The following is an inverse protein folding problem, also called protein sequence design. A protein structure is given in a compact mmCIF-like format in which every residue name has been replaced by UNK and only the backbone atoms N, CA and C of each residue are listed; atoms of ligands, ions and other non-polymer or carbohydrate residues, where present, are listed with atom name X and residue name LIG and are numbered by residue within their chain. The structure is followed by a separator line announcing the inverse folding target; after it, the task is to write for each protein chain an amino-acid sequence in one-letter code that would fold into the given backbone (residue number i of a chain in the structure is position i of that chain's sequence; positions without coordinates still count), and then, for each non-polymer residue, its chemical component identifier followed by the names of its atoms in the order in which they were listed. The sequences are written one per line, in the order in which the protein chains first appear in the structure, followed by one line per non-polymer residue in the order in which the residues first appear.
data_IF_892059877709
#
_entry.id   IF_892059877709
#
_cell.length_a   1.000
_cell.length_b   1.000
_cell.length_c   1.000
_cell.angle_alpha   90.00
_cell.angle_beta   90.00
_cell.angle_gamma   90.00
#
_symmetry.space_group_name_H-M   'P 1'
#
loop_
_entity.id
_entity.type
_entity.pdbx_description
1 polymer ?
#
# COMPACT_ATOMS: atom_id res chain seq x y z
N UNK A 1 -2.11 -10.97 -21.78
CA UNK A 1 -2.79 -9.82 -20.76
C UNK A 1 -4.28 -9.83 -21.09
N UNK A 2 -5.13 -10.85 -19.89
CA UNK A 2 -6.37 -11.31 -20.08
C UNK A 2 -7.47 -10.22 -19.91
N UNK A 3 -8.18 -9.26 -20.31
CA UNK A 3 -9.53 -8.58 -20.08
C UNK A 3 -9.41 -8.74 -18.46
N UNK A 4 -9.86 -9.84 -18.12
CA UNK A 4 -10.18 -10.20 -16.44
C UNK A 4 -9.27 -9.15 -15.65
N UNK A 5 -7.84 -9.27 -16.12
CA UNK A 5 -6.74 -9.23 -15.58
C UNK A 5 -6.79 -7.74 -15.32
N UNK A 6 -7.04 -7.05 -16.33
CA UNK A 6 -6.72 -5.68 -16.63
C UNK A 6 -7.69 -4.86 -15.95
N UNK A 7 -8.61 -5.41 -15.93
CA UNK A 7 -10.09 -4.67 -15.28
C UNK A 7 -10.34 -4.72 -13.42
N UNK A 8 -9.27 -5.85 -12.96
CA UNK A 8 -8.83 -6.15 -11.52
C UNK A 8 -7.68 -5.56 -11.48
N UNK A 9 -6.65 -5.17 -12.70
CA UNK A 9 -5.82 -4.08 -12.16
C UNK A 9 -5.93 -2.68 -12.22
N UNK A 10 -6.52 -1.96 -12.90
CA UNK A 10 -7.77 -1.07 -12.81
C UNK A 10 -7.87 -0.71 -11.75
N UNK A 11 -8.83 -1.48 -11.02
CA UNK A 11 -9.66 -1.72 -9.88
C UNK A 11 -8.66 -1.48 -8.64
N UNK A 12 -7.57 -2.17 -8.46
CA UNK A 12 -6.40 -2.27 -7.40
C UNK A 12 -5.93 -0.68 -7.90
N UNK A 13 -5.74 -0.26 -8.57
CA UNK A 13 -5.08 0.63 -8.88
C UNK A 13 -5.61 1.79 -8.54
N UNK A 14 -7.19 1.91 -8.99
CA UNK A 14 -7.92 3.00 -8.32
C UNK A 14 -7.96 3.04 -6.82
N UNK A 15 -7.62 1.93 -6.49
CA UNK A 15 -8.58 1.67 -4.69
C UNK A 15 -6.70 2.35 -4.14
N UNK A 16 -5.47 1.78 -4.82
CA UNK A 16 -4.72 2.10 -4.09
C UNK A 16 -4.20 3.83 -4.33
N UNK A 17 -4.42 4.43 -5.36
CA UNK A 17 -4.54 5.39 -5.49
C UNK A 17 -5.60 6.58 -4.79
N UNK A 18 -6.97 6.27 -4.43
CA UNK A 18 -7.99 6.95 -3.34
C UNK A 18 -7.17 6.42 -2.20
N UNK A 19 -6.89 5.47 -1.92
CA UNK A 19 -6.27 5.32 0.14
C UNK A 19 -4.64 5.84 -0.04
N UNK A 20 -4.40 6.24 -0.56
CA UNK A 20 -2.81 6.79 -0.62
C UNK A 20 -3.49 8.47 -0.59
N UNK A 21 -4.14 8.83 -1.31
CA UNK A 21 -4.88 10.35 -1.03
C UNK A 21 -5.28 10.46 0.22
N UNK A 22 -5.86 9.91 0.59
CA UNK A 22 -6.86 9.57 1.64
C UNK A 22 -6.03 9.58 3.21
N UNK A 23 -4.76 8.49 3.19
CA UNK A 23 -3.97 8.38 4.30
C UNK A 23 -2.71 9.99 3.90
N UNK A 24 -2.45 10.35 2.84
CA UNK A 24 -1.87 11.94 2.79
C UNK A 24 -2.43 13.19 3.26
N UNK A 25 -4.20 13.22 3.34
CA UNK A 25 -4.80 14.06 3.86
C UNK A 25 -4.85 14.01 5.17
N UNK A 26 -5.38 12.53 5.82
CA UNK A 26 -5.17 12.29 7.32
C UNK A 26 -4.16 12.94 7.52
N UNK A 27 -2.84 12.71 7.58
CA UNK A 27 -1.94 12.88 7.75
C UNK A 27 -1.36 14.41 7.94
N UNK A 28 -1.93 15.05 7.01
CA UNK A 28 -1.98 16.66 7.13
C UNK A 28 -2.68 17.24 7.93
N UNK A 29 -3.88 17.08 8.10
CA UNK A 29 -5.03 17.17 9.10
C UNK A 29 -4.03 17.00 10.53
N UNK A 30 -4.28 16.08 10.52
CA UNK A 30 -3.34 15.37 12.11
C UNK A 30 -1.96 16.51 12.42
N UNK A 31 -1.16 16.69 11.58
CA UNK A 31 -0.12 17.22 11.62
C UNK A 31 -0.67 18.80 11.93
N UNK A 32 -1.67 19.71 11.37
CA UNK A 32 -2.17 20.42 11.43
C UNK A 32 -3.26 20.90 12.59
N UNK A 33 -3.21 19.64 13.03
CA UNK A 33 -4.60 19.70 14.19
C UNK A 33 -6.15 19.63 14.23
N UNK A 34 -6.47 19.19 12.97
CA UNK A 34 -7.34 19.53 12.82
C UNK A 34 -7.89 18.01 12.59
N UNK A 35 -7.39 17.21 12.60
CA UNK A 35 -7.29 15.53 13.31
C UNK A 35 -7.25 15.06 14.21
N UNK A 36 -7.63 14.88 15.30
CA UNK A 36 -6.72 13.53 16.65
C UNK A 36 -5.55 12.67 15.88
N UNK A 37 -4.45 12.85 16.30
CA UNK A 37 -3.12 11.88 15.55
C UNK A 37 -3.00 11.14 17.07
N UNK A 38 -2.78 10.18 16.96
CA UNK A 38 -2.20 8.94 17.83
C UNK A 38 -0.95 9.61 18.02
N UNK A 39 -0.20 8.99 19.64
CA UNK A 39 1.23 9.68 19.86
C UNK A 39 1.58 8.45 19.14
N UNK A 40 2.90 8.96 18.78
CA UNK A 40 3.93 8.44 17.80
C UNK A 40 3.77 7.81 16.46
N UNK A 41 2.48 8.37 16.24
CA UNK A 41 2.04 7.65 14.56
C UNK A 41 2.88 8.39 13.64
N UNK A 42 3.83 9.38 13.70
CA UNK A 42 4.35 10.01 12.70
C UNK A 42 5.92 9.06 12.60
N UNK A 43 6.76 8.28 13.61
CA UNK A 43 7.88 7.58 13.85
C UNK A 43 6.77 6.13 13.39
N UNK A 44 5.95 5.48 13.68
CA UNK A 44 5.35 4.47 13.41
C UNK A 44 5.54 4.65 11.51
N UNK A 45 4.95 5.41 11.11
CA UNK A 45 4.80 5.30 10.09
C UNK A 45 5.97 5.51 8.69
N UNK A 46 7.30 5.78 9.77
CA UNK A 46 8.91 5.49 9.29
C UNK A 46 9.21 4.40 8.99
N UNK A 47 9.11 3.95 10.63
CA UNK A 47 9.49 2.47 11.27
C UNK A 47 8.66 1.70 10.14
N UNK A 48 7.09 1.55 9.38
CA UNK A 48 6.53 0.45 8.65
C UNK A 48 6.89 0.61 7.31
N UNK A 49 7.57 1.43 7.00
CA UNK A 49 8.36 1.57 5.42
C UNK A 49 9.54 0.13 4.69
N UNK A 50 10.45 0.31 5.80
CA UNK A 50 11.65 -1.10 5.87
C UNK A 50 10.82 -2.24 5.99
N UNK A 51 9.91 -2.70 6.77
CA UNK A 51 9.33 -4.09 6.61
C UNK A 51 8.69 -4.37 5.61
N UNK A 52 7.55 -3.06 5.15
CA UNK A 52 6.62 -3.31 3.71
C UNK A 52 7.63 -3.90 2.86
N UNK A 53 8.52 -2.35 2.41
CA UNK A 53 9.46 -3.03 1.30
C UNK A 53 10.30 -4.30 1.45
N UNK A 54 10.49 -4.81 2.45
CA UNK A 54 10.89 -6.27 2.46
C UNK A 54 9.98 -7.01 2.20
N UNK A 55 8.82 -7.26 2.64
CA UNK A 55 7.78 -8.22 2.03
C UNK A 55 7.23 -7.97 0.69
N UNK A 56 7.19 -6.74 0.07
CA UNK A 56 7.20 -6.28 -1.53
C UNK A 56 8.49 -7.33 -2.15
N UNK A 57 9.76 -7.12 -2.05
CA UNK A 57 10.66 -7.63 -2.45
C UNK A 57 10.47 -8.97 -2.47
N UNK A 58 10.03 -9.80 -1.38
CA UNK A 58 10.24 -11.25 -0.99
C UNK A 58 8.96 -11.74 -2.18
N UNK A 59 7.94 -11.32 -1.81
CA UNK A 59 6.49 -11.56 -3.09
C UNK A 59 6.99 -11.57 -4.27
N UNK A 60 7.10 -10.43 -4.43
CA UNK A 60 8.25 -10.20 -6.36
C UNK A 60 9.28 -10.90 -6.56
N UNK A 61 10.29 -11.14 -5.65
CA UNK A 61 10.95 -12.77 -5.95
C UNK A 61 10.68 -13.94 -5.52
N UNK A 62 9.86 -14.12 -5.01
CA UNK A 62 8.72 -15.58 -5.06
C UNK A 62 8.06 -15.67 -6.20
N UNK A 63 7.77 -14.97 -6.92
CA UNK A 63 7.02 -15.02 -8.08
C UNK A 63 8.01 -14.83 -9.22
N UNK A 64 8.94 -14.41 -9.43
CA UNK A 64 10.23 -14.57 -10.24
C UNK A 64 10.11 -16.15 -10.08
N UNK A 65 10.94 -16.42 -9.80
CA UNK A 65 11.26 -17.78 -9.26
C UNK A 65 10.19 -18.62 -9.72
N UNK A 66 8.91 -18.48 -8.77
CA UNK A 66 8.08 -18.87 -9.59
C UNK A 66 7.58 -19.01 -11.56
N UNK A 67 8.13 -18.71 -12.12
CA UNK A 67 8.61 -18.09 -13.20
C UNK A 67 7.33 -17.84 -13.95
N UNK A 68 6.78 -16.69 -13.44
CA UNK A 68 5.68 -15.59 -13.26
C UNK A 68 6.07 -14.58 -14.47
N UNK A 69 5.22 -14.29 -15.22
CA UNK A 69 5.50 -13.25 -16.27
C UNK A 69 5.74 -11.93 -15.54
N UNK A 70 6.46 -10.76 -15.94
CA UNK A 70 7.12 -9.36 -15.85
C UNK A 70 5.94 -8.73 -15.15
N UNK A 71 4.38 -8.66 -15.58
CA UNK A 71 3.33 -7.97 -14.87
C UNK A 71 2.95 -8.69 -13.91
N UNK A 72 2.54 -9.68 -14.08
CA UNK A 72 2.35 -10.76 -12.52
C UNK A 72 3.36 -10.68 -11.18
N UNK A 73 4.70 -10.52 -11.45
CA UNK A 73 5.93 -10.40 -10.67
C UNK A 73 5.62 -8.52 -10.19
N UNK A 74 5.39 -8.09 -10.59
CA UNK A 74 4.94 -6.61 -10.31
C UNK A 74 3.70 -6.64 -9.51
N UNK A 75 3.05 -7.13 -10.16
CA UNK A 75 1.68 -7.41 -9.08
C UNK A 75 1.70 -8.08 -7.74
N UNK A 76 2.49 -9.00 -8.05
CA UNK A 76 3.19 -9.94 -6.70
C UNK A 76 3.67 -8.47 -5.63
N UNK A 77 4.49 -8.11 -6.22
CA UNK A 77 5.06 -6.98 -5.57
C UNK A 77 4.49 -5.84 -4.81
N UNK A 78 3.52 -5.56 -5.05
CA UNK A 78 2.79 -4.35 -5.14
C UNK A 78 1.53 -4.45 -4.49
N UNK A 79 0.87 -6.02 -4.09
CA UNK A 79 0.47 -6.57 -3.49
C UNK A 79 -0.01 -6.10 -1.98
N UNK A 80 1.51 -6.59 -1.36
CA UNK A 80 1.67 -6.28 0.20
C UNK A 80 1.62 -4.61 0.38
N UNK A 81 1.93 -4.08 -0.40
CA UNK A 81 2.17 -2.28 0.03
C UNK A 81 0.36 -2.22 -0.30
N UNK A 82 -0.33 -2.38 -1.09
CA UNK A 82 -1.41 -2.22 -1.08
C UNK A 82 -2.60 -2.36 0.25
N UNK A 83 -2.18 -3.82 0.25
CA UNK A 83 -3.02 -3.91 1.68
C UNK A 83 -2.46 -3.05 3.02
N UNK A 84 -1.01 -2.84 2.78
CA UNK A 84 -0.41 -2.04 4.01
C UNK A 84 -1.21 -0.44 4.37
N UNK A 85 -1.33 0.15 2.94
CA UNK A 85 -1.98 1.17 2.48
C UNK A 85 -3.54 1.54 3.14
N UNK A 86 -4.03 0.35 2.79
CA UNK A 86 -5.34 0.06 3.04
C UNK A 86 -5.72 -0.05 4.50
N UNK A 87 -4.76 -0.64 5.49
CA UNK A 87 -5.02 -0.84 7.07
C UNK A 87 -4.14 0.64 7.56
N UNK A 88 -3.30 1.00 6.76
CA UNK A 88 -3.19 2.57 7.54
C UNK A 88 -4.49 3.15 7.58
N UNK A 89 -5.16 3.84 6.50
CA UNK A 89 -6.28 4.41 6.25
C UNK A 89 -7.30 4.02 7.44
N UNK A 90 -7.53 2.83 7.15
CA UNK A 90 -8.47 2.41 8.22
C UNK A 90 -7.97 2.66 9.68
N UNK A 91 -6.98 3.09 9.99
CA UNK A 91 -6.07 3.27 11.31
C UNK A 91 -5.95 4.69 11.59
N UNK A 92 -6.24 5.40 10.53
CA UNK A 92 -5.98 6.71 10.83
C UNK A 92 -7.54 7.32 11.23
N UNK A 93 -8.27 6.79 10.88
CA UNK A 93 -10.07 7.37 10.72
C UNK A 93 -10.51 6.68 12.20
N UNK A 94 -9.69 6.25 13.31
CA UNK A 94 -9.67 5.87 14.54
C UNK A 94 -8.96 6.70 15.52
#
# INVERSE_FOLDING_TARGET
MNPQDMIRLSLQMSTLMVNTQTVMALRLMGMAGMVPALKGENNRMVSEKGPAMLKAYNAGAAAAMSGKRPDQIMIAAMDPLSKKVSANRKRLLK
#
